data_IF_919065826096
#
_entry.id   IF_919065826096
#
_cell.length_a   1.000
_cell.length_b   1.000
_cell.length_c   1.000
_cell.angle_alpha   90.00
_cell.angle_beta   90.00
_cell.angle_gamma   90.00
#
_symmetry.space_group_name_H-M   'P 1'
#
loop_
_entity.id
_entity.type
_entity.pdbx_description
1 polymer ?
#
# COMPACT_ATOMS: atom_id res chain seq x y z
N UNK A 1 57.61 6.28 40.91
CA UNK A 1 58.80 4.96 41.08
C UNK A 1 57.22 3.31 40.71
N UNK A 2 57.13 3.27 39.16
CA UNK A 2 57.58 1.77 38.77
C UNK A 2 56.67 1.02 38.56
N UNK A 3 56.02 0.85 37.49
CA UNK A 3 55.75 -0.14 36.74
C UNK A 3 55.58 -1.59 36.78
N UNK A 4 54.55 -1.97 36.17
CA UNK A 4 54.56 -3.20 35.45
C UNK A 4 53.38 -4.21 35.59
N UNK A 5 52.71 -4.84 34.93
CA UNK A 5 52.67 -5.64 33.82
C UNK A 5 51.03 -5.63 33.35
N UNK A 6 50.78 -5.08 31.81
CA UNK A 6 50.97 -6.09 30.74
C UNK A 6 50.31 -7.05 30.55
N UNK A 7 49.38 -7.23 29.87
CA UNK A 7 49.32 -7.69 28.50
C UNK A 7 49.04 -9.15 28.36
N UNK A 8 47.64 -10.11 28.13
CA UNK A 8 47.33 -10.84 27.27
C UNK A 8 46.24 -11.34 25.88
N UNK A 9 46.64 -10.60 25.03
CA UNK A 9 45.27 -11.25 24.45
C UNK A 9 45.37 -12.55 23.82
N UNK A 10 44.28 -13.05 24.12
CA UNK A 10 44.07 -14.79 23.38
C UNK A 10 43.12 -14.50 22.11
N UNK A 11 43.12 -14.72 21.71
CA UNK A 11 41.94 -14.77 20.46
C UNK A 11 42.22 -16.18 20.07
N UNK A 12 41.14 -17.37 19.87
CA UNK A 12 41.07 -18.31 19.59
C UNK A 12 39.78 -18.74 18.70
N UNK A 13 40.10 -18.57 17.34
CA UNK A 13 39.20 -18.80 16.45
C UNK A 13 39.18 -20.62 16.48
N UNK A 14 38.22 -21.23 17.05
CA UNK A 14 37.85 -22.52 15.58
C UNK A 14 36.94 -22.95 15.18
N UNK A 15 37.20 -22.53 13.99
CA UNK A 15 35.71 -23.16 12.84
C UNK A 15 36.30 -24.76 12.57
N UNK A 16 35.27 -25.80 13.20
CA UNK A 16 35.33 -27.21 12.63
C UNK A 16 34.16 -27.58 12.22
N UNK A 17 33.97 -28.28 11.23
CA UNK A 17 32.51 -28.73 11.34
C UNK A 17 31.77 -29.93 12.05
N UNK A 18 30.74 -30.27 12.12
CA UNK A 18 29.81 -31.20 11.71
C UNK A 18 30.37 -32.66 12.82
N UNK A 19 29.76 -33.50 13.73
CA UNK A 19 28.87 -34.54 13.86
C UNK A 19 27.56 -34.36 14.88
N UNK A 20 26.72 -34.94 14.49
CA UNK A 20 26.11 -35.48 15.26
C UNK A 20 25.68 -36.61 16.67
N UNK A 21 25.19 -36.59 17.62
CA UNK A 21 24.27 -37.42 18.11
C UNK A 21 23.23 -36.26 19.23
N UNK A 22 22.18 -36.30 18.68
CA UNK A 22 21.26 -36.67 19.49
C UNK A 22 21.51 -36.92 21.18
N UNK A 23 20.41 -35.92 21.64
CA UNK A 23 19.71 -36.34 22.85
C UNK A 23 19.06 -35.45 23.72
N UNK A 24 17.99 -35.08 24.07
CA UNK A 24 16.64 -34.40 24.75
C UNK A 24 17.29 -33.09 25.50
N UNK A 25 16.85 -31.72 25.16
CA UNK A 25 16.72 -31.31 26.03
C UNK A 25 15.26 -30.47 26.10
N UNK A 26 14.47 -30.86 26.61
CA UNK A 26 12.92 -29.99 27.43
C UNK A 26 13.53 -28.21 27.14
N UNK A 27 13.12 -28.00 26.50
CA UNK A 27 13.12 -26.46 26.34
C UNK A 27 11.31 -26.03 27.01
N UNK A 28 11.12 -25.05 27.63
CA UNK A 28 9.69 -24.64 28.17
C UNK A 28 9.50 -23.98 26.85
N UNK A 29 7.75 -24.00 26.59
CA UNK A 29 6.85 -23.10 25.40
C UNK A 29 7.21 -22.36 25.68
N UNK A 30 7.94 -21.63 24.96
CA UNK A 30 7.32 -20.33 24.33
C UNK A 30 6.28 -20.08 23.24
N UNK A 31 4.97 -20.07 23.97
CA UNK A 31 3.91 -19.84 23.38
C UNK A 31 4.33 -18.20 22.47
N UNK A 32 5.15 -18.53 21.51
CA UNK A 32 4.99 -17.53 20.45
C UNK A 32 3.96 -17.24 19.70
N UNK A 33 2.81 -15.98 21.02
CA UNK A 33 1.46 -15.78 20.18
C UNK A 33 2.45 -14.90 19.45
N UNK A 34 1.52 -16.16 17.67
CA UNK A 34 1.65 -15.16 16.11
C UNK A 34 0.32 -14.93 16.57
N UNK A 35 0.69 -13.30 16.77
CA UNK A 35 -0.13 -12.30 16.28
C UNK A 35 0.06 -12.27 14.59
N UNK A 36 -1.23 -13.02 14.05
CA UNK A 36 -1.08 -13.11 12.69
C UNK A 36 -0.72 -11.94 11.77
N UNK A 37 0.29 -11.82 11.71
CA UNK A 37 0.98 -10.45 10.52
C UNK A 37 -0.71 -10.28 9.28
N UNK A 38 -0.96 -9.27 9.72
CA UNK A 38 -1.79 -9.28 8.90
C UNK A 38 -1.91 -9.80 7.03
N UNK A 39 -2.05 -10.68 6.51
CA UNK A 39 -1.87 -10.86 4.90
C UNK A 39 -1.66 -9.74 4.40
N UNK A 40 -0.58 -9.50 3.42
CA UNK A 40 -0.52 -7.97 2.81
C UNK A 40 -1.27 -8.49 2.02
N UNK A 41 -2.35 -7.12 0.99
CA UNK A 41 -2.89 -7.23 -0.11
C UNK A 41 -1.56 -7.10 -1.20
N UNK A 42 -1.87 -8.24 -2.39
CA UNK A 42 -0.48 -7.76 -3.14
C UNK A 42 -0.37 -6.26 -3.67
N UNK A 43 0.41 -5.70 -4.19
CA UNK A 43 0.57 -4.78 -4.93
C UNK A 43 0.29 -4.84 -6.43
N UNK A 44 -0.69 -4.30 -6.79
CA UNK A 44 -1.03 -4.42 -8.44
C UNK A 44 0.04 -3.76 -9.25
N UNK A 45 0.23 -3.66 -10.36
CA UNK A 45 0.85 -2.89 -11.04
C UNK A 45 -0.18 -1.45 -11.59
N UNK A 46 0.39 -0.55 -11.21
CA UNK A 46 -0.51 0.77 -11.87
C UNK A 46 0.46 1.11 -13.32
N UNK A 47 -0.46 1.18 -14.40
CA UNK A 47 -0.51 1.54 -15.87
C UNK A 47 0.27 2.64 -16.12
N UNK A 48 0.75 3.39 -16.86
CA UNK A 48 0.70 4.71 -16.73
C UNK A 48 -0.39 4.83 -17.41
N UNK A 49 -1.07 6.05 -17.24
CA UNK A 49 -1.98 7.03 -17.61
C UNK A 49 -1.77 8.09 -18.80
N UNK A 50 -2.34 7.66 -20.28
CA UNK A 50 -2.08 8.86 -21.57
C UNK A 50 -3.64 9.31 -21.54
N UNK A 51 -3.83 10.43 -21.26
CA UNK A 51 -5.05 11.09 -21.67
C UNK A 51 -5.51 10.70 -23.00
N UNK A 52 -6.75 9.87 -23.36
CA UNK A 52 -7.08 10.15 -24.59
C UNK A 52 -7.49 11.94 -25.08
N UNK A 53 -7.67 11.50 -26.54
CA UNK A 53 -7.75 12.98 -27.21
C UNK A 53 -9.31 13.64 -27.35
N UNK A 54 -9.98 12.04 -27.15
CA UNK A 54 -11.55 12.37 -27.08
C UNK A 54 -11.85 11.98 -25.33
N UNK A 55 -12.63 13.14 -24.75
CA UNK A 55 -13.39 12.98 -23.71
C UNK A 55 -14.49 11.96 -23.59
N UNK A 56 -14.39 11.27 -24.75
CA UNK A 56 -15.86 10.18 -24.70
C UNK A 56 -15.61 9.24 -23.54
N UNK A 57 -16.07 8.52 -23.25
CA UNK A 57 -15.64 7.49 -21.88
C UNK A 57 -16.85 6.08 -22.46
N UNK A 58 -16.43 5.11 -22.25
CA UNK A 58 -17.17 3.65 -22.53
C UNK A 58 -17.76 3.40 -21.13
N UNK A 59 -18.61 2.39 -21.72
CA UNK A 59 -19.66 1.92 -20.65
C UNK A 59 -18.63 1.31 -19.35
N UNK A 60 -17.53 0.49 -19.90
CA UNK A 60 -16.92 0.08 -18.69
C UNK A 60 -15.90 0.76 -18.32
N UNK A 61 -15.31 1.85 -18.58
CA UNK A 61 -14.90 3.02 -18.30
C UNK A 61 -15.51 3.71 -17.05
N UNK A 62 -17.22 3.89 -17.11
CA UNK A 62 -17.97 4.67 -16.16
C UNK A 62 -18.26 3.53 -14.81
N UNK A 63 -18.04 2.33 -15.15
CA UNK A 63 -18.61 0.94 -14.49
C UNK A 63 -17.68 1.48 -13.10
N UNK A 64 -16.11 1.49 -13.81
CA UNK A 64 -14.77 1.71 -13.20
C UNK A 64 -14.49 2.47 -12.12
N UNK A 65 -15.06 3.55 -12.88
CA UNK A 65 -14.97 4.77 -12.28
C UNK A 65 -16.17 4.93 -11.38
N UNK A 66 -17.21 4.52 -11.47
CA UNK A 66 -18.47 4.41 -10.37
C UNK A 66 -17.82 3.27 -9.29
N UNK A 67 -17.16 2.35 -9.41
CA UNK A 67 -16.57 1.51 -8.04
C UNK A 67 -15.29 2.45 -7.27
N UNK A 68 -14.48 2.65 -8.62
CA UNK A 68 -13.48 3.57 -7.62
C UNK A 68 -14.07 4.56 -6.80
N UNK A 69 -14.44 5.75 -7.24
CA UNK A 69 -15.18 6.36 -6.49
C UNK A 69 -16.05 5.69 -4.98
N UNK A 70 -16.77 5.07 -4.93
CA UNK A 70 -17.37 3.94 -3.89
C UNK A 70 -16.08 3.74 -3.11
N UNK A 71 -15.38 2.94 -3.34
CA UNK A 71 -14.18 2.73 -2.66
C UNK A 71 -13.02 3.69 -2.12
N UNK A 72 -12.98 4.21 -3.15
CA UNK A 72 -12.07 5.74 -2.71
C UNK A 72 -12.83 6.52 -1.79
N UNK A 73 -14.08 6.94 -1.16
CA UNK A 73 -14.72 7.41 0.04
C UNK A 73 -14.40 6.65 0.87
N UNK A 74 -14.53 5.08 1.20
CA UNK A 74 -14.22 4.25 2.46
C UNK A 74 -13.04 4.37 2.80
N UNK A 75 -12.12 4.38 1.98
CA UNK A 75 -10.51 4.22 1.92
C UNK A 75 -10.05 5.74 2.25
N UNK A 76 -10.79 7.05 2.07
CA UNK A 76 -10.43 8.04 2.75
C UNK A 76 -11.00 8.30 4.16
N UNK A 77 -12.22 8.18 4.40
CA UNK A 77 -12.80 7.69 5.96
C UNK A 77 -12.09 6.65 6.92
N UNK A 78 -11.35 5.80 6.85
CA UNK A 78 -10.51 4.86 7.35
C UNK A 78 -9.07 5.98 7.28
N UNK A 79 -8.77 6.43 6.59
CA UNK A 79 -7.81 7.23 6.76
C UNK A 79 -7.61 8.75 7.40
N UNK A 80 -8.65 9.34 7.28
CA UNK A 80 -8.82 10.24 7.97
C UNK A 80 -8.65 10.62 9.74
N UNK A 81 -8.75 9.42 10.45
CA UNK A 81 -8.56 9.50 11.48
C UNK A 81 -6.92 9.37 11.79
N UNK A 82 -6.71 8.28 10.74
CA UNK A 82 -5.02 8.47 10.90
C UNK A 82 -3.99 9.62 10.65
N UNK A 83 -4.52 10.53 9.70
CA UNK A 83 -4.37 11.60 9.46
C UNK A 83 -4.39 12.46 10.46
N UNK A 84 -5.28 12.61 10.98
CA UNK A 84 -6.19 13.75 12.00
C UNK A 84 -4.66 13.50 13.54
N UNK A 85 -5.17 12.17 13.73
CA UNK A 85 -4.09 11.90 15.12
C UNK A 85 -2.57 12.20 14.67
N UNK A 86 -2.24 12.13 13.63
CA UNK A 86 -0.47 11.89 14.07
C UNK A 86 0.16 13.09 13.82
N UNK A 87 1.35 13.29 14.53
CA UNK A 87 2.22 14.36 14.71
C UNK A 87 2.63 14.81 13.30
N UNK A 88 3.50 15.97 12.83
CA UNK A 88 3.60 16.64 12.14
C UNK A 88 4.48 16.01 11.19
N UNK A 89 5.48 15.06 11.60
CA UNK A 89 6.53 14.30 10.84
C UNK A 89 5.82 13.30 10.37
N UNK A 90 5.04 12.59 10.86
CA UNK A 90 4.72 11.29 10.72
C UNK A 90 2.66 11.58 9.63
N UNK A 91 2.96 12.69 9.57
CA UNK A 91 1.66 12.92 9.05
C UNK A 91 1.96 12.94 7.04
N UNK A 92 3.76 13.94 7.03
CA UNK A 92 3.56 13.54 5.11
C UNK A 92 4.30 11.93 5.32
N UNK A 93 4.33 10.89 6.03
CA UNK A 93 4.72 9.71 5.72
C UNK A 93 2.87 8.46 5.50
N UNK A 94 2.22 9.92 6.29
CA UNK A 94 0.87 8.67 5.48
C UNK A 94 0.10 9.36 4.92
N UNK A 95 0.31 10.71 4.75
CA UNK A 95 -0.17 11.19 3.58
C UNK A 95 0.00 10.38 1.75
N UNK A 96 1.59 10.54 2.04
CA UNK A 96 2.28 9.58 0.73
C UNK A 96 1.46 8.30 0.95
N UNK A 97 1.64 7.43 1.79
CA UNK A 97 0.98 6.03 2.01
C UNK A 97 -0.56 6.27 1.56
N UNK A 98 -1.21 7.05 1.46
CA UNK A 98 -2.55 7.63 1.27
C UNK A 98 -2.45 7.60 -0.19
N UNK A 99 -1.74 8.46 -0.87
CA UNK A 99 -1.79 8.65 -2.03
C UNK A 99 -1.39 7.56 -2.89
N UNK A 100 -0.21 6.93 -2.57
CA UNK A 100 0.20 4.86 -3.16
C UNK A 100 -1.27 4.35 -2.85
N UNK A 101 -2.11 4.42 -1.52
CA UNK A 101 -3.23 3.73 -1.78
C UNK A 101 -4.24 3.83 -2.54
N UNK A 102 -4.37 4.96 -2.66
CA UNK A 102 -5.60 5.73 -3.56
C UNK A 102 -5.47 4.86 -4.48
N UNK A 103 -3.66 5.00 -5.01
CA UNK A 103 -3.38 4.56 -7.20
C UNK A 103 -3.62 3.21 -7.09
N UNK A 104 -3.24 2.25 -5.90
CA UNK A 104 -3.80 1.24 -5.93
C UNK A 104 -4.99 0.36 -5.88
N UNK A 105 -5.88 1.00 -4.92
CA UNK A 105 -7.01 1.03 -5.26
C UNK A 105 -7.93 1.16 -6.47
N UNK A 106 -7.01 2.57 -7.40
CA UNK A 106 -7.75 2.62 -8.55
C UNK A 106 -7.31 1.60 -9.55
N UNK A 107 -5.94 0.84 -9.51
CA UNK A 107 -5.18 -0.02 -9.71
C UNK A 107 -6.42 -0.87 -10.02
N UNK A 108 -6.67 -1.74 -8.70
CA UNK A 108 -7.60 -2.66 -8.65
C UNK A 108 -8.87 -3.04 -9.54
N UNK A 109 -9.40 -2.01 -9.38
CA UNK A 109 -10.81 -2.17 -10.12
C UNK A 109 -10.58 -1.13 -11.62
N UNK A 110 -9.22 -1.69 -12.32
CA UNK A 110 -8.71 -1.83 -13.48
C UNK A 110 -8.80 -0.40 -14.37
N UNK A 111 -8.59 0.77 -13.38
CA UNK A 111 -8.21 1.89 -13.88
C UNK A 111 -6.71 2.24 -13.93
N UNK A 112 -5.95 2.76 -14.87
CA UNK A 112 -4.68 3.38 -14.85
C UNK A 112 -4.38 4.10 -13.75
N UNK A 113 -4.75 3.51 -12.53
CA UNK A 113 -4.23 4.52 -11.12
C UNK A 113 -5.33 5.87 -10.98
N UNK A 114 -4.81 6.14 -9.68
CA UNK A 114 -5.68 7.95 -9.62
C UNK A 114 -5.32 8.87 -10.93
N UNK A 115 -4.74 9.07 -11.87
CA UNK A 115 -4.39 9.47 -12.67
C UNK A 115 -5.65 9.71 -13.73
N UNK A 116 -6.40 8.77 -14.45
CA UNK A 116 -6.97 8.16 -15.08
C UNK A 116 -8.16 8.73 -14.38
N UNK A 117 -8.28 8.06 -13.33
CA UNK A 117 -9.69 8.75 -12.17
C UNK A 117 -9.64 9.82 -12.07
N UNK A 118 -8.93 10.93 -11.85
CA UNK A 118 -8.82 12.33 -11.68
C UNK A 118 -9.33 12.57 -12.97
N UNK A 119 -8.84 12.34 -14.63
CA UNK A 119 -8.89 12.21 -15.62
C UNK A 119 -10.33 12.71 -15.94
N UNK A 120 -11.09 11.35 -15.82
CA UNK A 120 -12.41 11.07 -15.82
C UNK A 120 -13.01 11.79 -14.84
N UNK A 121 -12.95 12.22 -13.60
CA UNK A 121 -13.77 13.42 -12.86
C UNK A 121 -13.85 14.75 -13.34
N UNK A 122 -12.54 15.01 -14.20
CA UNK A 122 -12.14 16.78 -13.76
C UNK A 122 -12.90 16.67 -15.55
N UNK A 123 -12.50 15.66 -16.24
CA UNK A 123 -12.69 16.16 -18.10
C UNK A 123 -13.90 15.69 -18.50
N UNK A 124 -13.74 14.03 -18.64
CA UNK A 124 -15.25 13.40 -18.93
C UNK A 124 -16.72 13.14 -18.04
N UNK A 125 -16.51 13.08 -17.26
CA UNK A 125 -17.67 13.60 -15.78
C UNK A 125 -18.63 14.74 -16.40
N UNK A 126 -17.95 15.94 -16.43
CA UNK A 126 -18.66 16.88 -16.90
C UNK A 126 -18.66 16.87 -18.41
N UNK A 127 -18.46 16.40 -19.48
CA UNK A 127 -18.73 16.44 -20.76
C UNK A 127 -20.66 15.81 -20.85
N UNK A 128 -21.31 16.55 -21.78
CA UNK A 128 -22.52 16.03 -21.97
C UNK A 128 -23.09 14.88 -22.56
N UNK A 129 -21.96 14.21 -23.35
CA UNK A 129 -21.84 13.43 -24.17
C UNK A 129 -21.95 12.13 -23.67
N UNK A 130 -21.25 12.10 -22.16
CA UNK A 130 -21.03 10.69 -21.38
C UNK A 130 -22.18 10.97 -20.35
N UNK A 131 -23.17 11.61 -20.41
CA UNK A 131 -23.95 11.57 -19.51
C UNK A 131 -25.50 10.73 -19.69
N UNK A 132 -25.66 10.14 -20.26
CA UNK A 132 -26.03 8.75 -20.21
C UNK A 132 -25.92 7.63 -19.87
N UNK A 133 -23.94 7.41 -20.24
CA UNK A 133 -23.59 5.95 -19.71
C UNK A 133 -22.97 6.74 -18.16
N UNK A 134 -22.59 7.57 -17.81
CA UNK A 134 -22.25 7.95 -16.05
C UNK A 134 -24.04 7.76 -15.44
N UNK A 135 -24.89 7.83 -15.84
CA UNK A 135 -26.05 7.66 -15.12
C UNK A 135 -26.72 6.23 -15.00
N UNK A 136 -26.34 5.80 -16.49
CA UNK A 136 -26.71 3.96 -16.39
C UNK A 136 -25.75 3.39 -15.38
N UNK A 137 -24.73 3.63 -15.03
CA UNK A 137 -23.77 3.13 -13.81
C UNK A 137 -24.29 4.00 -12.48
N UNK A 138 -25.47 5.17 -12.41
CA UNK A 138 -25.57 5.39 -11.41
C UNK A 138 -24.97 6.08 -10.63
N UNK A 139 -24.04 7.29 -11.48
CA UNK A 139 -23.22 8.55 -11.27
C UNK A 139 -23.85 9.42 -11.89
N UNK A 140 -23.99 10.51 -10.60
CA UNK A 140 -24.64 12.33 -10.73
C UNK A 140 -23.63 12.58 -11.65
N UNK A 141 -24.06 13.23 -12.84
CA UNK A 141 -23.38 14.29 -13.55
C UNK A 141 -23.70 15.41 -13.28
N UNK A 142 -22.96 16.81 -12.81
CA UNK A 142 -23.09 18.07 -12.61
C UNK A 142 -23.80 18.12 -13.67
#
# INVERSE_FOLDING_TARGET
>A
MLKRILTVSLLAIVSFFVSCSQEEQVTPDIVANQSAVPKSVPIVQVDAFTAPSSPVVTADQAKRYAKASAALIELGVRWTDRIDKAQDAEKVQILNAYNVARDQLCARVGLAGIAEYNWITSVALPNPQNKATFEAVGVQVP
#
